data_IF_915478334131
#
_entry.id   IF_915478334131
#
_cell.length_a   1.000
_cell.length_b   1.000
_cell.length_c   1.000
_cell.angle_alpha   90.00
_cell.angle_beta   90.00
_cell.angle_gamma   90.00
#
_symmetry.space_group_name_H-M   'P 1'
#
loop_
_entity.id
_entity.type
_entity.pdbx_description
1 polymer ?
#
# COMPACT_ATOMS: atom_id res chain seq x y z
N UNK A 1 -3.42 -9.48 -10.67
CA UNK A 1 -2.86 -10.45 -9.87
C UNK A 1 -1.40 -9.96 -9.07
N UNK A 2 -1.65 -9.73 -8.05
CA UNK A 2 -0.76 -9.71 -7.33
C UNK A 2 0.05 -11.20 -6.85
N UNK A 3 1.39 -10.63 -7.24
CA UNK A 3 2.29 -12.30 -6.70
C UNK A 3 2.34 -12.41 -5.61
N UNK A 4 2.56 -13.55 -5.10
CA UNK A 4 2.39 -14.23 -3.45
C UNK A 4 3.54 -13.42 -2.67
N UNK A 5 4.88 -13.11 -2.74
CA UNK A 5 5.56 -11.90 -2.34
C UNK A 5 4.96 -10.43 -1.65
N UNK A 6 4.24 -9.59 -3.07
CA UNK A 6 3.41 -8.96 -2.14
C UNK A 6 2.00 -9.22 -1.44
N UNK A 7 1.70 -10.29 -1.52
CA UNK A 7 0.30 -10.39 -0.73
C UNK A 7 0.87 -10.75 0.54
N UNK A 8 2.02 -11.80 1.01
CA UNK A 8 2.86 -11.85 2.20
C UNK A 8 2.99 -10.69 2.82
N UNK A 9 3.94 -9.68 2.28
CA UNK A 9 4.25 -8.49 2.84
C UNK A 9 3.01 -7.26 2.98
N UNK A 10 1.48 -7.51 2.17
CA UNK A 10 0.47 -6.57 2.64
C UNK A 10 -0.03 -7.52 3.71
N UNK A 11 0.10 -8.50 3.98
CA UNK A 11 -0.23 -9.46 5.14
C UNK A 11 0.32 -9.08 6.39
N UNK A 12 1.94 -9.10 6.41
CA UNK A 12 2.23 -9.10 7.41
C UNK A 12 2.20 -7.46 7.99
N UNK A 13 2.14 -7.00 7.21
CA UNK A 13 1.97 -4.88 7.30
C UNK A 13 0.92 -4.97 8.28
N UNK A 14 -0.34 -5.48 7.77
CA UNK A 14 -2.00 -5.34 7.79
C UNK A 14 -1.87 -5.98 9.69
N UNK A 15 -0.91 -7.31 9.54
CA UNK A 15 -0.87 -7.85 11.43
C UNK A 15 0.16 -7.00 12.42
N UNK A 16 0.91 -6.28 11.65
CA UNK A 16 1.75 -5.17 12.33
C UNK A 16 0.93 -4.09 12.93
N UNK A 17 0.11 -3.38 11.73
CA UNK A 17 -1.30 -2.57 11.78
C UNK A 17 -2.12 -2.49 13.34
N UNK A 18 -2.71 -4.24 13.04
CA UNK A 18 -3.37 -4.40 14.05
C UNK A 18 -3.00 -4.20 15.50
N UNK A 19 -1.87 -4.88 15.49
CA UNK A 19 -0.92 -5.29 16.86
C UNK A 19 -0.64 -3.79 17.30
N UNK A 20 -0.03 -3.06 16.49
CA UNK A 20 0.17 -1.65 17.49
C UNK A 20 -1.53 -1.13 17.31
N UNK A 21 -2.27 -0.98 16.87
CA UNK A 21 -3.59 -0.73 17.49
C UNK A 21 -3.90 -1.26 19.04
N UNK A 22 -4.06 -2.20 18.46
CA UNK A 22 -4.28 -3.17 19.92
C UNK A 22 -3.36 -2.88 21.28
N UNK A 23 -2.31 -2.57 21.20
CA UNK A 23 -1.26 -2.51 22.06
C UNK A 23 -1.73 -0.97 22.34
N UNK A 24 -2.03 -0.07 21.86
CA UNK A 24 -2.12 1.44 21.91
C UNK A 24 -1.11 2.07 21.74
N UNK A 25 -0.13 2.11 21.04
CA UNK A 25 1.13 2.25 20.21
C UNK A 25 0.97 4.07 20.32
N UNK A 26 1.46 5.14 20.82
CA UNK A 26 1.62 6.36 20.13
C UNK A 26 1.11 6.82 18.50
N UNK A 27 0.84 7.46 18.79
CA UNK A 27 0.58 7.84 16.91
C UNK A 27 1.38 8.12 16.27
N UNK A 28 2.17 8.93 16.88
CA UNK A 28 3.60 9.37 15.97
C UNK A 28 4.34 8.19 16.16
N UNK A 29 4.30 7.19 17.04
CA UNK A 29 5.09 6.15 16.30
C UNK A 29 4.66 4.71 15.60
N UNK A 30 3.12 4.74 15.76
CA UNK A 30 2.35 3.98 15.06
C UNK A 30 2.39 3.93 13.73
N UNK A 31 2.02 2.99 12.35
CA UNK A 31 1.63 2.98 11.27
C UNK A 31 0.53 3.55 11.11
N UNK A 32 0.57 4.77 9.87
CA UNK A 32 -0.50 5.97 9.25
C UNK A 32 -1.29 4.67 7.75
N UNK A 33 -1.65 3.18 8.24
CA UNK A 33 -2.26 2.61 7.05
C UNK A 33 -3.03 3.27 7.19
N UNK A 34 -3.70 2.95 5.78
CA UNK A 34 -4.96 3.06 4.97
C UNK A 34 -5.49 1.16 5.36
N UNK A 35 -7.22 1.58 5.03
CA UNK A 35 -7.58 0.85 5.17
C UNK A 35 -7.45 -0.48 3.49
N UNK A 36 -7.88 -1.55 4.58
CA UNK A 36 -7.03 -2.66 3.09
C UNK A 36 -7.78 -2.56 1.88
N UNK A 37 -9.47 -2.11 1.79
CA UNK A 37 -10.33 -1.82 1.08
C UNK A 37 -9.72 -0.18 0.38
N UNK A 38 -9.36 1.03 0.99
CA UNK A 38 -8.79 1.60 0.15
C UNK A 38 -7.52 1.14 -0.66
N UNK A 39 -6.41 0.10 -0.34
CA UNK A 39 -5.61 -0.89 -0.67
C UNK A 39 -5.73 -0.96 -1.71
N UNK A 40 -7.11 -1.59 -1.60
CA UNK A 40 -7.71 -2.52 -2.89
C UNK A 40 -8.27 -1.56 -3.67
N UNK A 41 -8.80 -0.62 -3.43
CA UNK A 41 -9.19 0.36 -4.35
C UNK A 41 -8.23 1.17 -5.19
N UNK A 42 -7.14 2.02 -4.70
CA UNK A 42 -6.17 2.30 -5.49
C UNK A 42 -5.65 1.55 -6.39
N UNK A 43 -5.19 0.12 -6.23
CA UNK A 43 -4.95 -0.89 -7.16
C UNK A 43 -5.48 -1.17 -8.24
N UNK A 44 -7.22 -0.86 -7.91
CA UNK A 44 -7.74 -1.46 -9.20
C UNK A 44 -8.33 0.30 -9.86
N UNK A 45 -7.60 1.03 -8.98
CA UNK A 45 -7.86 2.72 -9.89
C UNK A 45 -6.70 2.66 -10.74
N UNK A 46 -5.50 2.31 -10.76
CA UNK A 46 -4.59 2.65 -11.35
C UNK A 46 -3.88 1.27 -12.35
N UNK A 47 -4.13 0.36 -11.61
CA UNK A 47 -3.86 -0.88 -12.64
C UNK A 47 -4.55 -0.58 -14.20
N UNK A 48 -5.72 -0.12 -14.77
CA UNK A 48 -6.14 -0.46 -16.09
C UNK A 48 -5.18 1.42 -16.88
N UNK A 49 -3.89 2.00 -16.21
CA UNK A 49 -3.89 3.03 -16.84
C UNK A 49 -2.51 2.86 -17.51
N UNK A 50 -2.38 3.54 -18.51
CA UNK A 50 -0.75 2.88 -19.30
C UNK A 50 -0.49 4.35 -18.83
N UNK A 51 1.24 3.93 -18.76
CA UNK A 51 2.10 4.96 -18.48
C UNK A 51 2.24 6.05 -17.35
N UNK A 52 0.94 5.21 -16.28
CA UNK A 52 0.28 6.04 -15.13
C UNK A 52 1.58 6.09 -14.19
N UNK A 53 1.93 7.31 -14.29
CA UNK A 53 2.57 8.21 -12.81
C UNK A 53 1.83 8.41 -11.71
N UNK A 54 2.70 8.17 -10.37
CA UNK A 54 1.73 8.52 -9.50
C UNK A 54 2.82 9.05 -8.52
N UNK A 55 2.26 10.36 -7.87
CA UNK A 55 3.32 11.00 -6.94
C UNK A 55 2.45 10.13 -5.30
N UNK A 56 3.36 9.56 -4.67
CA UNK A 56 2.55 9.44 -3.30
C UNK A 56 3.46 10.57 -2.26
N UNK A 57 2.40 10.97 -1.29
CA UNK A 57 3.23 12.13 -0.17
C UNK A 57 2.56 11.56 0.91
N UNK A 58 4.05 10.82 2.11
CA UNK A 58 3.18 10.46 3.40
C UNK A 58 3.17 8.52 2.97
N UNK A 59 3.47 8.30 2.79
CA UNK A 59 4.17 6.81 2.30
C UNK A 59 3.73 5.99 3.87
N UNK A 60 4.05 6.42 5.32
CA UNK A 60 4.08 6.11 6.22
C UNK A 60 4.80 4.77 6.27
N UNK A 61 4.51 3.52 6.24
CA UNK A 61 5.16 2.24 6.17
C UNK A 61 5.40 1.37 4.71
N UNK A 62 5.20 2.33 3.82
CA UNK A 62 4.80 2.00 2.66
C UNK A 62 3.66 0.87 2.29
N UNK A 63 2.44 0.89 3.24
CA UNK A 63 1.66 -0.11 2.51
C UNK A 63 0.70 0.39 1.23
N UNK A 64 0.16 1.92 1.08
CA UNK A 64 -0.11 2.01 0.38
C UNK A 64 0.87 2.39 -0.93
N UNK A 65 1.90 2.41 -1.28
CA UNK A 65 2.69 2.63 -1.66
C UNK A 65 2.87 0.64 -2.86
N UNK A 66 2.80 -0.09 -2.19
CA UNK A 66 2.71 -1.17 -2.79
C UNK A 66 1.48 -1.58 -3.21
N UNK A 67 0.31 -1.11 -2.79
CA UNK A 67 -0.63 -0.87 -3.38
C UNK A 67 -0.97 -0.58 -5.09
N UNK A 68 -0.03 0.91 -5.00
CA UNK A 68 -0.06 1.73 -6.02
C UNK A 68 0.94 1.33 -6.97
N UNK A 69 2.12 0.63 -6.66
CA UNK A 69 3.56 0.38 -7.20
C UNK A 69 2.96 -0.99 -8.00
N UNK A 70 1.96 -1.91 -7.07
CA UNK A 70 1.62 -3.65 -8.18
C UNK A 70 1.12 -3.28 -8.96
N UNK A 71 0.27 -1.81 -8.85
CA UNK A 71 -0.95 -1.58 -9.96
C UNK A 71 -0.41 -1.34 -11.10
N UNK A 72 0.25 0.12 -10.91
CA UNK A 72 0.95 1.04 -12.13
C UNK A 72 2.02 0.04 -12.79
N UNK A 73 2.70 -0.87 -12.50
CA UNK A 73 3.88 -1.76 -13.06
C UNK A 73 3.11 -2.61 -14.25
N UNK A 74 1.43 -3.13 -13.90
CA UNK A 74 0.97 -3.24 -15.63
C UNK A 74 0.92 -2.87 -16.44
N UNK A 75 1.18 -1.58 -17.02
CA UNK A 75 0.93 -0.99 -18.23
C UNK A 75 2.05 -0.45 -18.24
N UNK A 76 3.56 -0.53 -17.40
CA UNK A 76 4.43 0.54 -17.59
C UNK A 76 4.86 1.83 -16.65
N UNK A 77 3.43 1.84 -16.29
CA UNK A 77 3.67 2.71 -15.04
C UNK A 77 5.02 3.06 -13.79
N UNK A 78 4.75 4.10 -12.92
CA UNK A 78 5.88 4.13 -11.59
C UNK A 78 5.01 4.86 -10.94
N UNK A 79 5.88 4.79 -9.63
CA UNK A 79 5.30 5.94 -7.83
C UNK A 79 6.47 5.99 -7.87
N UNK A 80 6.42 7.48 -7.40
CA UNK A 80 7.45 7.88 -6.45
C UNK A 80 6.82 8.40 -5.20
N UNK A 81 7.31 8.04 -4.18
CA UNK A 81 6.71 8.15 -3.08
C UNK A 81 7.95 8.87 -1.56
#
# INVERSE_FOLDING_TARGET
MLDERVREVLARLEEEDAREREEGVARELRARQVARTTGQFLFAFVAPQTDCEVLEIGGSRGYSTIWLAAGVRYLGGRVLS
#
